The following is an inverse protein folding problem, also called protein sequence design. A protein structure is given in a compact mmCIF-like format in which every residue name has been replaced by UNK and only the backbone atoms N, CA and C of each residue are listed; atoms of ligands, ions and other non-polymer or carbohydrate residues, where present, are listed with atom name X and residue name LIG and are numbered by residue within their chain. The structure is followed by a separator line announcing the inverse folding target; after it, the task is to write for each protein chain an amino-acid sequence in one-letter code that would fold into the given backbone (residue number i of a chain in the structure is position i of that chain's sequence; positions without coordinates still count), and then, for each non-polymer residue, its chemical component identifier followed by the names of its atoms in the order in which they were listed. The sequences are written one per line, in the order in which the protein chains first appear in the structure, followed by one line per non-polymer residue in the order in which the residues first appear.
data_IF_017152488077
#
_entry.id   IF_017152488077
#
_cell.length_a   1.000
_cell.length_b   1.000
_cell.length_c   1.000
_cell.angle_alpha   90.00
_cell.angle_beta   90.00
_cell.angle_gamma   90.00
#
_symmetry.space_group_name_H-M   'P 1'
#
loop_
_entity.id
_entity.type
_entity.pdbx_description
1 polymer ?
#
# COMPACT_ATOMS: atom_id res chain seq x y z
N UNK A 1 26.68 6.91 10.31
CA UNK A 1 26.10 5.39 9.33
C UNK A 1 25.11 4.50 9.51
N UNK A 2 24.08 4.96 9.47
CA UNK A 2 22.67 4.96 9.24
C UNK A 2 22.35 3.40 9.29
N UNK A 3 22.94 2.47 9.57
CA UNK A 3 22.64 0.96 9.64
C UNK A 3 20.80 0.56 9.84
N UNK A 4 19.99 0.76 9.27
CA UNK A 4 18.32 0.44 9.13
C UNK A 4 18.02 -0.39 8.32
N UNK A 5 18.33 -1.93 9.18
CA UNK A 5 17.61 -3.08 8.39
C UNK A 5 15.94 -3.03 8.75
N UNK A 6 15.18 -2.87 8.13
CA UNK A 6 13.98 -3.31 8.10
C UNK A 6 13.03 -3.48 6.98
N UNK A 7 13.28 -4.32 6.31
CA UNK A 7 12.99 -5.52 4.96
C UNK A 7 11.44 -5.82 5.74
N UNK A 8 11.04 -5.08 6.61
CA UNK A 8 9.37 -5.62 7.37
C UNK A 8 8.44 -5.41 6.52
N UNK A 9 8.37 -6.39 5.47
CA UNK A 9 7.31 -6.84 4.68
C UNK A 9 6.30 -6.11 3.53
N UNK A 10 6.83 -5.01 3.90
CA UNK A 10 5.95 -3.54 3.56
C UNK A 10 7.18 -2.61 3.48
N UNK A 11 7.12 -2.14 2.41
CA UNK A 11 8.27 -1.12 2.12
C UNK A 11 7.83 0.20 2.54
N UNK A 12 9.19 0.96 2.53
CA UNK A 12 8.45 2.40 3.08
C UNK A 12 7.63 2.99 2.22
N UNK A 13 6.83 2.15 1.28
CA UNK A 13 5.48 2.69 0.39
C UNK A 13 4.57 2.79 1.46
N UNK A 14 4.12 3.81 2.03
CA UNK A 14 2.59 4.26 2.62
C UNK A 14 1.59 4.89 2.32
N UNK A 15 2.10 5.17 0.96
CA UNK A 15 1.27 6.31 0.06
C UNK A 15 0.93 5.32 -0.94
N UNK A 16 -0.35 6.08 -1.88
CA UNK A 16 -0.43 5.51 -2.79
C UNK A 16 0.27 6.01 -4.34
N UNK A 17 0.72 7.12 -3.97
CA UNK A 17 1.74 7.66 -4.80
C UNK A 17 3.09 7.22 -5.19
N UNK A 18 3.46 6.27 -3.95
CA UNK A 18 4.52 5.07 -3.95
C UNK A 18 4.11 3.70 -4.58
N UNK A 19 3.13 3.52 -5.10
CA UNK A 19 2.59 1.69 -5.34
C UNK A 19 2.33 2.00 -6.62
N UNK A 20 2.83 1.44 -7.63
CA UNK A 20 2.29 1.26 -9.18
C UNK A 20 1.03 0.94 -9.61
N UNK A 21 0.70 -0.19 -8.91
CA UNK A 21 -0.69 -0.79 -9.28
C UNK A 21 -1.46 -1.41 -8.16
N UNK A 22 -2.67 -1.22 -8.43
CA UNK A 22 -3.59 -1.98 -7.20
C UNK A 22 -3.41 -3.52 -6.83
N UNK A 23 -3.19 -4.50 -7.84
CA UNK A 23 -1.99 -5.88 -6.78
C UNK A 23 -1.58 -6.00 -5.91
N UNK A 24 -0.32 -4.25 -5.77
CA UNK A 24 0.74 -4.15 -5.25
C UNK A 24 -0.22 -3.34 -3.72
N UNK A 25 -0.52 -2.81 -4.17
CA UNK A 25 -2.28 -1.46 -3.27
C UNK A 25 -2.50 -2.69 -2.15
N UNK A 26 -2.93 -3.41 -2.66
CA UNK A 26 -4.30 -4.41 -1.94
C UNK A 26 -3.00 -5.75 -1.23
N UNK A 27 -1.71 -5.95 -1.93
CA UNK A 27 -0.86 -6.78 -1.04
C UNK A 27 -0.33 -5.99 -0.03
N UNK A 28 0.03 -4.99 -0.16
CA UNK A 28 0.06 -4.08 1.33
C UNK A 28 -1.33 -3.68 1.93
N UNK A 29 -2.05 -3.31 1.41
CA UNK A 29 -3.57 -3.70 2.57
C UNK A 29 -3.48 -4.50 3.58
N UNK A 30 -3.63 -5.95 2.88
CA UNK A 30 -4.08 -7.06 3.41
C UNK A 30 -2.42 -7.75 4.37
N UNK A 31 -1.77 -7.44 3.80
CA UNK A 31 -0.15 -8.20 4.09
C UNK A 31 -0.03 -6.86 5.22
N UNK A 32 0.13 -5.81 5.24
CA UNK A 32 0.74 -4.63 5.78
C UNK A 32 -0.55 -4.34 6.71
N UNK A 33 -1.42 -4.72 6.75
CA UNK A 33 -2.59 -4.12 7.53
C UNK A 33 -2.81 -2.43 7.27
N UNK A 34 -1.82 -2.00 6.20
CA UNK A 34 -2.18 -0.83 5.53
C UNK A 34 -3.54 -0.44 5.36
N UNK A 35 -4.57 -0.22 6.01
CA UNK A 35 -5.85 0.35 6.36
C UNK A 35 -6.05 2.24 5.69
N UNK A 36 -5.02 2.83 5.94
CA UNK A 36 -5.09 4.18 5.21
C UNK A 36 -4.73 3.98 3.65
N UNK A 37 -4.59 3.06 3.15
CA UNK A 37 -4.89 2.79 1.83
C UNK A 37 -6.06 3.03 0.96
N UNK A 38 -6.64 2.14 1.73
CA UNK A 38 -7.96 1.34 1.51
C UNK A 38 -9.31 2.74 2.41
N UNK A 39 -9.44 3.83 2.43
CA UNK A 39 -10.06 5.07 3.39
C UNK A 39 -11.64 4.73 3.64
N UNK A 40 -11.84 3.81 2.55
CA UNK A 40 -13.74 3.71 2.34
C UNK A 40 -13.84 2.18 2.69
N UNK A 41 -12.50 1.57 3.43
CA UNK A 41 -13.03 0.21 3.82
C UNK A 41 -13.85 -0.87 2.76
N UNK A 42 -13.81 -0.58 1.37
CA UNK A 42 -14.24 -1.23 0.04
C UNK A 42 -13.45 -2.51 -0.10
N UNK A 43 -12.36 -2.59 0.53
CA UNK A 43 -10.94 -3.54 0.34
C UNK A 43 -10.14 -2.99 -0.92
N UNK A 44 -10.67 -1.97 -1.79
CA UNK A 44 -9.95 -1.48 -2.56
C UNK A 44 -8.73 -0.36 -2.30
N UNK A 45 -7.72 -1.00 -1.96
CA UNK A 45 -6.55 0.38 -1.35
C UNK A 45 -6.26 1.33 -3.04
N UNK A 46 -6.09 2.21 -2.66
CA UNK A 46 -5.42 3.57 -3.70
C UNK A 46 -6.41 3.51 -4.64
N UNK A 47 -7.97 4.05 -4.59
CA UNK A 47 -8.86 4.48 -5.46
C UNK A 47 -8.41 4.93 -6.96
N UNK A 48 -7.23 5.71 -6.53
CA UNK A 48 -6.23 6.10 -7.92
C UNK A 48 -6.25 5.24 -8.84
N UNK A 49 -5.57 4.14 -8.20
CA UNK A 49 -4.83 2.99 -8.78
C UNK A 49 -5.71 2.01 -9.03
N UNK A 50 -6.47 1.68 -8.02
CA UNK A 50 -7.80 0.58 -8.47
C UNK A 50 -8.85 1.07 -8.79
N UNK A 51 -9.44 2.11 -8.66
CA UNK A 51 -10.62 3.13 -9.44
C UNK A 51 -10.71 2.97 -10.60
N UNK A 52 -9.33 2.91 -11.47
CA UNK A 52 -9.98 2.97 -12.90
C UNK A 52 -11.18 2.23 -13.75
N UNK A 53 -12.63 3.20 -13.70
CA UNK A 53 -13.36 3.11 -14.30
C UNK A 53 -13.23 3.09 -15.88
#
# INVERSE_FOLDING_TARGET
MDWKPVLTNCGAKRTCGEMRDCAEARFYLKTCGLKRLDGDQDGAPCENLCGKR
#
